data_IF_570352977379
#
_entry.id   IF_570352977379
#
_cell.length_a   1.000
_cell.length_b   1.000
_cell.length_c   1.000
_cell.angle_alpha   90.00
_cell.angle_beta   90.00
_cell.angle_gamma   90.00
#
_symmetry.space_group_name_H-M   'P 1'
#
loop_
_entity.id
_entity.type
_entity.pdbx_description
1 polymer ?
#
# COMPACT_ATOMS: atom_id res chain seq x y z
N UNK A 1 -4.98 2.65 -28.31
CA UNK A 1 -5.41 2.54 -26.60
C UNK A 1 -4.35 0.92 -26.94
N UNK A 2 -3.28 1.09 -26.17
CA UNK A 2 -2.17 -0.12 -25.30
C UNK A 2 -3.17 -0.52 -24.36
N UNK A 3 -3.53 -1.84 -24.24
CA UNK A 3 -4.07 -2.62 -22.67
C UNK A 3 -3.43 -1.90 -21.68
N UNK A 4 -3.83 -1.71 -20.54
CA UNK A 4 -3.27 -1.47 -19.34
C UNK A 4 -2.69 -2.82 -19.77
N UNK A 5 -0.58 -3.32 -18.91
CA UNK A 5 -0.29 -3.71 -18.74
C UNK A 5 -0.48 -4.31 -17.22
N UNK A 6 -0.50 -5.51 -16.71
CA UNK A 6 -1.18 -5.75 -15.13
C UNK A 6 -0.31 -5.56 -14.83
N UNK A 7 -0.49 -4.80 -13.44
CA UNK A 7 0.61 -4.64 -12.11
C UNK A 7 1.26 -5.72 -11.51
N UNK A 8 2.06 -5.84 -11.48
CA UNK A 8 3.33 -6.69 -10.84
C UNK A 8 2.65 -7.14 -9.82
N UNK A 9 2.79 -8.94 -10.25
CA UNK A 9 2.31 -9.88 -9.45
C UNK A 9 2.36 -9.67 -7.85
N UNK A 10 3.93 -8.89 -7.27
CA UNK A 10 4.22 -8.84 -6.13
C UNK A 10 3.54 -7.35 -5.33
N UNK A 11 3.19 -6.45 -5.88
CA UNK A 11 2.09 -5.45 -5.96
C UNK A 11 0.39 -6.03 -5.52
N UNK A 12 0.65 -6.78 -6.49
CA UNK A 12 -1.20 -7.18 -5.97
C UNK A 12 -0.83 -7.88 -4.81
N UNK A 13 -0.38 -8.61 -4.67
CA UNK A 13 -0.28 -9.98 -3.39
C UNK A 13 -0.24 -9.69 -1.78
N UNK A 14 0.68 -8.09 -1.98
CA UNK A 14 1.42 -7.45 -1.06
C UNK A 14 -0.20 -6.51 -0.85
N UNK A 15 -0.69 -5.79 -1.88
CA UNK A 15 -2.36 -4.87 -1.45
C UNK A 15 -3.30 -5.91 -0.56
N UNK A 16 -3.32 -7.30 -1.13
CA UNK A 16 -4.17 -8.23 -1.18
C UNK A 16 -3.73 -8.43 0.81
N UNK A 17 -3.05 -8.59 1.01
CA UNK A 17 -2.27 -8.53 2.41
C UNK A 17 -2.37 -7.53 3.08
N UNK A 18 -2.79 -6.68 2.80
CA UNK A 18 -3.04 -5.12 3.22
C UNK A 18 -4.24 -5.29 3.78
N UNK A 19 -5.47 -5.62 2.67
CA UNK A 19 -6.85 -5.47 2.51
C UNK A 19 -7.18 -6.77 3.83
N UNK A 20 -6.53 -7.93 3.62
CA UNK A 20 -6.74 -8.80 4.61
C UNK A 20 -6.36 -9.23 5.50
N UNK A 21 -5.50 -8.19 5.88
CA UNK A 21 -5.15 -7.91 7.34
C UNK A 21 -5.98 -6.45 8.11
N UNK A 22 -6.33 -5.40 7.12
CA UNK A 22 -7.71 -4.73 7.64
C UNK A 22 -8.42 -5.17 7.99
N UNK A 23 -8.86 -6.28 7.31
CA UNK A 23 -10.34 -7.23 7.32
C UNK A 23 -10.25 -7.95 8.77
N UNK A 24 -9.25 -8.57 9.13
CA UNK A 24 -9.08 -9.21 10.27
C UNK A 24 -9.29 -8.66 11.81
N UNK A 25 -9.92 -9.03 12.20
CA UNK A 25 -10.04 -8.28 13.87
C UNK A 25 -8.83 -8.16 14.51
N UNK A 26 -8.14 -7.13 15.13
CA UNK A 26 -6.64 -7.46 15.03
C UNK A 26 -6.18 -8.62 16.00
N UNK A 27 -4.83 -9.34 15.38
CA UNK A 27 -5.00 -10.80 16.19
C UNK A 27 -4.65 -10.76 17.49
N UNK A 28 -4.21 -9.56 18.09
CA UNK A 28 -4.10 -9.50 19.76
C UNK A 28 -5.07 -9.71 20.55
N UNK A 29 -5.96 -9.11 19.86
CA UNK A 29 -7.84 -9.35 20.07
C UNK A 29 -7.83 -11.25 20.75
N UNK A 30 -7.15 -12.32 19.82
CA UNK A 30 -7.73 -12.83 19.54
C UNK A 30 -6.41 -14.13 20.80
N UNK A 31 -5.45 -13.69 20.91
CA UNK A 31 -4.63 -13.87 21.79
C UNK A 31 -4.15 -13.90 23.10
N UNK A 32 -4.98 -13.01 23.36
CA UNK A 32 -5.12 -12.79 24.80
C UNK A 32 -3.91 -11.27 24.85
N UNK A 33 -4.79 -10.31 25.64
CA UNK A 33 -3.84 -9.01 25.93
C UNK A 33 -2.65 -9.02 26.05
N UNK A 34 -1.57 -8.63 24.66
CA UNK A 34 -0.46 -8.82 24.77
C UNK A 34 0.13 -7.51 25.33
N UNK A 35 1.14 -7.74 25.94
CA UNK A 35 1.91 -6.42 26.85
C UNK A 35 2.08 -5.82 25.97
N UNK A 36 2.10 -4.21 26.78
CA UNK A 36 2.05 -3.34 25.64
C UNK A 36 3.34 -3.20 25.22
N UNK A 37 3.78 -2.87 24.04
CA UNK A 37 5.59 -2.68 23.76
C UNK A 37 5.83 -1.45 23.75
N UNK A 38 5.53 -0.12 24.13
CA UNK A 38 5.62 1.28 24.94
C UNK A 38 4.68 1.46 26.34
N UNK A 39 5.10 1.83 27.33
CA UNK A 39 4.19 2.54 28.64
C UNK A 39 3.50 3.80 28.01
N UNK A 40 1.72 3.34 28.19
CA UNK A 40 1.05 3.91 27.72
C UNK A 40 0.14 3.78 26.28
N UNK A 41 0.97 3.09 25.50
CA UNK A 41 0.46 2.92 23.81
C UNK A 41 -0.58 1.61 24.23
N UNK A 42 -1.88 1.91 23.77
CA UNK A 42 -2.36 0.57 23.71
C UNK A 42 -2.00 -0.50 22.10
N UNK A 43 -1.47 -1.53 22.25
CA UNK A 43 -1.18 -2.33 21.44
C UNK A 43 -2.33 -2.16 19.66
N UNK A 44 -3.41 -1.81 19.73
CA UNK A 44 -4.51 -1.12 19.15
C UNK A 44 -3.63 -0.21 17.80
N UNK A 45 -3.04 1.00 18.35
CA UNK A 45 -2.53 1.95 17.73
C UNK A 45 -1.44 2.01 16.95
N UNK A 46 -0.70 0.40 17.36
CA UNK A 46 1.03 0.25 17.09
C UNK A 46 -0.15 -0.64 16.13
N UNK A 47 -0.85 -0.86 15.58
CA UNK A 47 -1.34 -2.27 14.66
C UNK A 47 -1.72 -1.75 13.53
N UNK A 48 -2.43 -0.79 13.69
CA UNK A 48 -3.03 0.42 13.38
C UNK A 48 -2.40 1.58 12.03
N UNK A 49 -1.18 1.76 13.26
CA UNK A 49 0.27 2.54 12.99
C UNK A 49 1.10 1.71 11.79
N UNK A 50 1.44 0.93 12.24
CA UNK A 50 1.93 0.12 11.09
C UNK A 50 1.56 -0.99 10.26
N UNK A 51 0.19 -1.16 10.09
CA UNK A 51 -0.57 -1.25 8.86
C UNK A 51 -1.25 -0.26 7.97
N UNK A 52 -1.08 0.98 8.17
CA UNK A 52 -1.35 2.13 7.60
C UNK A 52 -0.22 2.52 6.77
N UNK A 53 1.23 2.32 7.66
CA UNK A 53 2.65 2.73 6.88
C UNK A 53 2.82 1.27 5.44
N UNK A 54 2.32 0.15 6.20
CA UNK A 54 2.32 -0.89 5.31
C UNK A 54 1.49 -0.57 4.03
N UNK A 55 0.47 -0.46 3.93
CA UNK A 55 -0.72 0.55 3.22
C UNK A 55 0.32 1.62 1.99
N UNK A 56 0.50 2.39 2.88
CA UNK A 56 0.97 3.92 2.35
C UNK A 56 2.27 3.44 1.24
N UNK A 57 3.50 2.68 2.22
CA UNK A 57 4.58 1.97 1.31
C UNK A 57 3.98 1.28 0.35
N UNK A 58 2.91 0.21 -0.16
CA UNK A 58 2.31 -0.39 -1.01
C UNK A 58 2.14 0.61 -2.22
N UNK A 59 1.32 1.58 -1.85
CA UNK A 59 0.65 2.63 -2.89
C UNK A 59 1.68 3.09 -3.54
N UNK A 60 3.30 3.58 -2.65
CA UNK A 60 3.58 4.39 -2.93
C UNK A 60 5.16 3.51 -3.98
N UNK A 61 4.61 2.17 -3.73
CA UNK A 61 5.85 1.33 -4.93
C UNK A 61 4.52 0.86 -6.02
N UNK A 62 3.77 1.03 -5.69
CA UNK A 62 2.46 0.78 -7.22
C UNK A 62 2.79 1.88 -7.72
N UNK A 63 3.20 3.29 -7.21
CA UNK A 63 3.14 4.83 -8.29
C UNK A 63 4.60 4.73 -8.54
N UNK A 64 5.39 3.98 -8.14
CA UNK A 64 6.85 3.84 -8.93
C UNK A 64 6.66 2.64 -10.14
N UNK A 65 5.87 1.51 -9.96
CA UNK A 65 6.09 0.47 -11.10
C UNK A 65 5.06 1.56 -12.00
N UNK A 66 3.96 2.25 -11.89
CA UNK A 66 3.16 2.35 -12.80
C UNK A 66 4.08 3.75 -13.60
N UNK A 67 5.18 3.89 -12.77
CA UNK A 67 6.05 5.56 -13.13
C UNK A 67 6.84 4.39 -14.23
N UNK A 68 7.47 3.73 -13.69
CA UNK A 68 8.46 2.51 -14.84
C UNK A 68 7.81 1.80 -16.10
N UNK A 69 6.54 1.59 -15.94
CA UNK A 69 5.97 1.23 -16.93
C UNK A 69 5.03 2.56 -18.19
N UNK A 70 5.73 3.52 -17.81
CA UNK A 70 5.03 4.33 -18.55
C UNK A 70 3.99 4.90 -18.93
N UNK A 71 3.15 4.96 -17.64
CA UNK A 71 1.45 4.90 -17.59
C UNK A 71 0.99 6.67 -17.63
N UNK A 72 2.47 7.38 -17.12
CA UNK A 72 2.27 8.66 -16.67
C UNK A 72 2.32 9.48 -18.21
N UNK A 73 2.92 8.70 -19.40
CA UNK A 73 3.49 9.14 -20.35
C UNK A 73 2.08 9.31 -21.74
N UNK A 74 0.95 8.05 -21.11
CA UNK A 74 -0.55 8.57 -21.73
C UNK A 74 -1.24 9.12 -21.02
N UNK A 75 -1.49 9.70 -19.74
CA UNK A 75 -2.11 10.66 -19.26
C UNK A 75 -1.17 12.34 -19.22
N UNK A 76 -0.48 12.56 -20.59
CA UNK A 76 0.07 13.59 -20.80
C UNK A 76 -1.26 14.49 -21.64
N UNK A 77 -1.97 15.37 -21.07
CA UNK A 77 -3.03 16.47 -21.65
C UNK A 77 -2.21 16.78 -22.96
N UNK A 78 -3.47 16.94 -23.85
CA UNK A 78 -3.24 17.50 -25.43
C UNK A 78 -2.33 18.64 -24.94
N UNK A 79 -1.46 18.71 -24.85
CA UNK A 79 -0.63 20.38 -24.86
C UNK A 79 0.45 20.51 -24.49
N UNK A 80 1.49 19.22 -23.62
CA UNK A 80 2.14 19.82 -22.74
C UNK A 80 3.82 19.29 -23.84
N UNK A 81 4.39 20.24 -24.29
CA UNK A 81 5.83 19.57 -25.24
C UNK A 81 6.87 20.74 -24.50
N UNK A 82 7.57 19.83 -23.30
CA UNK A 82 8.67 20.06 -22.58
C UNK A 82 9.49 19.04 -23.22
N UNK A 83 10.47 18.83 -23.48
CA UNK A 83 11.85 17.94 -23.90
C UNK A 83 12.16 17.19 -22.33
N UNK A 84 13.07 16.14 -22.39
CA UNK A 84 13.43 15.39 -21.13
C UNK A 84 15.08 16.16 -20.70
#
# INVERSE_FOLDING_TARGET
MTPPRPRALPIVAWMAGNVAAALLPPVYLSLGTPAPVLPGVPCSIAYFVTLGLSIVCCLLAAYRDDEKRGYFATCRLPGRTDPP
#
